data_IF_910189140682
#
_entry.id   IF_910189140682
#
_cell.length_a   1.000
_cell.length_b   1.000
_cell.length_c   1.000
_cell.angle_alpha   90.00
_cell.angle_beta   90.00
_cell.angle_gamma   90.00
#
_symmetry.space_group_name_H-M   'P 1'
#
loop_
_entity.id
_entity.type
_entity.pdbx_description
1 polymer ?
#
# COMPACT_ATOMS: atom_id res chain seq x y z
N UNK A 1 -5.24 6.31 -18.61
CA UNK A 1 -4.78 8.08 -18.40
C UNK A 1 -3.57 7.64 -19.63
N UNK A 2 -3.66 8.52 -20.97
CA UNK A 2 -2.33 9.02 -21.29
C UNK A 2 -2.03 10.52 -21.46
N UNK A 3 -0.26 9.93 -21.51
CA UNK A 3 0.62 11.46 -20.90
C UNK A 3 0.89 11.34 -21.97
N UNK A 4 1.82 12.56 -22.70
CA UNK A 4 2.51 13.15 -24.06
C UNK A 4 4.14 12.48 -23.38
N UNK A 5 4.77 11.63 -24.32
CA UNK A 5 6.26 10.89 -23.64
C UNK A 5 7.21 12.59 -23.75
N UNK A 6 7.69 12.97 -23.32
CA UNK A 6 8.71 13.99 -22.94
C UNK A 6 10.23 14.15 -23.78
N UNK A 7 10.14 12.25 -24.09
CA UNK A 7 11.52 12.87 -24.89
C UNK A 7 11.23 12.60 -26.08
N UNK A 8 9.68 11.60 -26.68
CA UNK A 8 9.97 11.66 -28.44
C UNK A 8 8.07 12.43 -28.61
N UNK A 9 8.04 13.13 -28.85
CA UNK A 9 6.83 14.79 -29.37
C UNK A 9 5.71 13.52 -30.02
N UNK A 10 6.06 12.81 -31.08
CA UNK A 10 5.23 11.51 -31.85
C UNK A 10 4.61 10.61 -31.00
N UNK A 11 5.00 9.91 -29.64
CA UNK A 11 4.64 9.28 -28.84
C UNK A 11 3.74 9.57 -27.65
N UNK A 12 2.97 9.01 -27.35
CA UNK A 12 2.18 8.77 -25.82
C UNK A 12 2.50 7.95 -25.30
N UNK A 13 2.21 7.88 -23.75
CA UNK A 13 2.41 6.83 -22.80
C UNK A 13 1.04 6.16 -22.38
N UNK A 14 0.60 5.53 -22.52
CA UNK A 14 -0.89 5.05 -21.99
C UNK A 14 -0.64 4.13 -20.86
N UNK A 15 -1.05 3.91 -19.57
CA UNK A 15 -1.10 3.68 -18.30
C UNK A 15 -2.94 2.99 -18.26
N UNK A 16 -2.78 1.46 -18.31
CA UNK A 16 -3.97 1.05 -17.77
C UNK A 16 -3.98 1.07 -16.04
N UNK A 17 -5.09 1.24 -15.55
CA UNK A 17 -5.38 0.55 -13.35
C UNK A 17 -5.17 -1.01 -13.84
N UNK A 18 -4.50 -1.32 -12.84
CA UNK A 18 -4.28 -2.63 -11.99
C UNK A 18 -5.43 -2.89 -11.81
N UNK A 19 -6.26 -4.60 -12.49
CA UNK A 19 -7.19 -4.82 -12.40
C UNK A 19 -7.29 -6.27 -11.26
N UNK A 20 -8.21 -6.13 -10.25
CA UNK A 20 -8.38 -7.08 -9.47
C UNK A 20 -9.39 -7.30 -9.36
N UNK A 21 -9.95 -8.46 -8.07
CA UNK A 21 -11.77 -8.89 -7.82
C UNK A 21 -12.01 -8.23 -6.79
N UNK A 22 -11.85 -6.74 -6.81
CA UNK A 22 -12.24 -5.82 -5.30
C UNK A 22 -11.98 -4.21 -5.74
N UNK A 23 -12.66 -3.32 -5.35
CA UNK A 23 -12.08 -2.17 -5.55
C UNK A 23 -11.01 -1.56 -4.47
N UNK A 24 -10.01 -1.77 -5.15
CA UNK A 24 -8.87 -1.71 -3.98
C UNK A 24 -8.38 -0.30 -3.84
N UNK A 25 -7.87 -0.23 -2.47
CA UNK A 25 -7.42 1.12 -2.23
C UNK A 25 -5.56 1.01 -2.14
N UNK A 26 -4.94 1.96 -2.19
CA UNK A 26 -3.26 1.35 -1.76
C UNK A 26 -2.74 2.84 -1.30
N UNK A 27 -1.84 3.05 -0.56
CA UNK A 27 -0.67 3.62 -0.09
C UNK A 27 0.64 3.24 0.15
N UNK A 28 1.83 3.55 -0.59
CA UNK A 28 3.25 2.83 -0.33
C UNK A 28 3.77 4.40 0.18
N UNK A 29 5.27 4.26 0.50
CA UNK A 29 6.19 5.01 0.91
C UNK A 29 7.52 4.44 1.84
N UNK A 30 8.31 4.99 2.27
CA UNK A 30 9.51 4.42 3.04
C UNK A 30 9.85 4.97 4.64
N UNK A 31 9.99 3.83 4.74
CA UNK A 31 9.79 4.23 6.78
C UNK A 31 11.33 3.82 7.25
N UNK A 32 11.67 4.25 8.51
CA UNK A 32 12.84 3.68 9.42
C UNK A 32 12.48 3.29 10.66
N UNK A 33 13.33 2.30 11.16
CA UNK A 33 13.46 1.58 12.15
C UNK A 33 14.20 2.97 13.25
N UNK A 34 13.67 3.33 14.43
CA UNK A 34 14.71 3.77 15.07
C UNK A 34 14.47 3.18 16.98
N UNK A 35 15.17 2.11 17.21
CA UNK A 35 15.08 1.54 18.37
C UNK A 35 14.92 0.24 18.09
N UNK A 36 14.81 -0.45 16.54
CA UNK A 36 13.92 -1.80 16.23
C UNK A 36 12.17 -1.27 15.89
N UNK A 37 12.10 0.05 15.78
CA UNK A 37 10.38 0.56 15.87
C UNK A 37 9.98 1.57 14.83
N UNK A 38 8.91 1.35 13.92
CA UNK A 38 8.65 2.46 13.38
C UNK A 38 7.39 2.46 13.24
N UNK A 39 6.62 3.47 13.67
CA UNK A 39 5.25 4.03 13.60
C UNK A 39 5.18 5.25 12.53
N UNK A 40 3.93 4.73 11.53
CA UNK A 40 3.49 4.85 10.50
C UNK A 40 2.28 6.29 10.24
N UNK A 41 1.71 7.01 10.95
CA UNK A 41 0.65 7.64 10.51
C UNK A 41 0.35 7.35 9.19
N UNK A 42 -0.50 7.23 8.95
CA UNK A 42 -1.14 7.19 7.49
C UNK A 42 -1.92 8.52 7.33
N UNK A 43 -1.99 9.15 5.72
CA UNK A 43 -2.98 10.38 5.46
C UNK A 43 -5.02 10.36 6.04
N UNK A 44 -4.87 11.11 6.35
CA UNK A 44 -6.56 10.98 6.73
C UNK A 44 -7.26 10.27 5.36
N UNK A 45 -6.62 11.18 4.50
CA UNK A 45 -7.82 11.03 3.18
C UNK A 45 -7.98 9.40 2.95
N UNK A 46 -6.75 8.61 3.06
CA UNK A 46 -6.81 6.77 3.30
C UNK A 46 -7.87 5.95 4.33
N UNK A 47 -7.99 6.92 5.23
CA UNK A 47 -8.62 6.10 6.35
C UNK A 47 -10.34 6.81 6.40
N UNK A 48 -10.50 7.34 5.57
CA UNK A 48 -12.00 7.84 5.06
C UNK A 48 -12.59 6.93 3.85
N UNK A 49 -11.79 6.68 3.02
CA UNK A 49 -11.91 5.98 2.10
C UNK A 49 -11.71 4.47 2.03
N UNK A 50 -10.45 3.85 3.24
CA UNK A 50 -10.40 2.52 2.86
C UNK A 50 -11.26 2.20 4.55
N UNK A 51 -11.49 0.60 4.11
CA UNK A 51 -12.67 0.03 5.35
C UNK A 51 -11.31 -0.36 5.64
N UNK A 52 -11.92 -0.38 7.19
CA UNK A 52 -11.34 -1.35 8.31
C UNK A 52 -10.82 -2.85 8.14
N UNK A 53 -11.12 -3.57 7.30
CA UNK A 53 -11.12 -4.44 7.08
C UNK A 53 -10.43 -5.01 5.40
N UNK A 54 -9.50 -6.44 5.68
CA UNK A 54 -9.17 -6.48 4.60
C UNK A 54 -7.74 -5.89 4.33
N UNK A 55 -7.18 -4.90 4.91
CA UNK A 55 -6.12 -4.47 4.68
C UNK A 55 -4.64 -5.80 4.65
N UNK A 56 -3.92 -5.18 4.15
CA UNK A 56 -2.27 -6.33 3.94
C UNK A 56 -1.52 -4.98 3.76
N UNK A 57 -0.34 -5.75 3.95
CA UNK A 57 1.12 -4.39 3.91
C UNK A 57 2.05 -5.88 3.23
N UNK A 58 2.85 -5.10 2.32
CA UNK A 58 3.86 -5.52 1.95
C UNK A 58 5.24 -5.07 2.74
N UNK A 59 6.18 -5.48 3.25
CA UNK A 59 7.24 -4.81 4.08
C UNK A 59 8.79 -5.09 2.83
N UNK A 60 9.37 -4.41 2.61
CA UNK A 60 10.87 -4.60 1.97
C UNK A 60 11.98 -3.19 2.72
N UNK A 61 13.22 -4.43 3.37
CA UNK A 61 14.06 -3.93 3.52
C UNK A 61 14.86 -2.78 2.65
N UNK A 62 15.80 -2.01 3.33
CA UNK A 62 16.52 -1.52 1.94
C UNK A 62 17.76 -1.27 2.60
N UNK A 63 18.49 -1.61 1.47
CA UNK A 63 20.14 -1.92 2.02
C UNK A 63 20.70 -2.83 2.35
N UNK A 64 19.88 -3.19 3.61
CA UNK A 64 20.18 -4.47 4.88
C UNK A 64 19.12 -5.22 5.20
N UNK A 65 19.40 -6.70 5.27
CA UNK A 65 18.64 -7.49 5.38
C UNK A 65 17.94 -7.15 6.97
N UNK A 66 16.62 -7.26 7.16
CA UNK A 66 15.83 -6.59 8.35
C UNK A 66 14.97 -7.57 8.47
N UNK A 67 14.50 -8.23 9.87
CA UNK A 67 13.52 -9.25 10.11
C UNK A 67 12.40 -8.61 10.60
N UNK A 68 11.60 -8.07 9.76
CA UNK A 68 10.21 -7.07 9.45
C UNK A 68 9.08 -7.60 9.95
N UNK A 69 8.37 -6.94 10.94
CA UNK A 69 7.27 -8.16 11.09
C UNK A 69 6.04 -6.79 11.64
N UNK A 70 4.81 -7.03 11.30
CA UNK A 70 3.56 -5.75 11.67
C UNK A 70 3.17 -6.39 12.86
N UNK A 71 3.25 -5.31 13.89
CA UNK A 71 2.67 -4.70 15.31
C UNK A 71 0.72 -4.42 14.83
N UNK A 72 0.88 -3.46 14.40
CA UNK A 72 -0.45 -2.43 14.46
C UNK A 72 -0.77 -2.68 12.97
N UNK A 73 -1.93 -2.79 12.33
CA UNK A 73 -2.40 -2.52 10.75
C UNK A 73 -3.46 -1.57 10.93
N UNK A 74 -4.02 -0.84 10.64
CA UNK A 74 -5.09 0.00 10.21
C UNK A 74 -5.32 1.03 9.10
N UNK A 75 -6.28 1.55 8.51
CA UNK A 75 -6.53 2.72 7.43
C UNK A 75 -5.72 4.08 8.06
N UNK A 76 -5.37 3.99 9.35
CA UNK A 76 -4.76 5.55 9.69
C UNK A 76 -2.95 5.23 10.40
N UNK A 77 -3.15 3.89 10.39
CA UNK A 77 -1.48 3.46 11.27
C UNK A 77 -1.11 2.40 10.78
N UNK A 78 0.34 2.42 10.63
CA UNK A 78 1.03 1.06 10.30
C UNK A 78 1.97 0.98 11.74
N UNK A 79 2.08 -0.25 12.38
CA UNK A 79 3.11 -0.33 13.31
C UNK A 79 4.15 -1.63 13.03
N UNK A 80 5.79 -1.03 12.94
CA UNK A 80 6.73 -2.21 12.10
C UNK A 80 8.02 -2.02 13.35
N UNK A 81 8.12 -3.42 13.77
CA UNK A 81 9.07 -4.00 14.42
C UNK A 81 10.19 -5.19 13.79
N UNK A 82 11.46 -4.86 14.17
CA UNK A 82 12.39 -5.50 13.49
C UNK A 82 12.63 -6.99 14.73
N UNK A 83 12.75 -8.09 14.65
CA UNK A 83 13.03 -9.45 15.41
C UNK A 83 14.21 -9.27 17.05
N UNK A 84 15.10 -8.24 16.22
CA UNK A 84 16.32 -8.40 16.82
C UNK A 84 16.61 -6.44 17.57
N UNK A 85 15.38 -5.89 17.11
CA UNK A 85 15.73 -4.76 17.75
C UNK A 85 16.75 -3.59 16.95
N UNK A 86 16.82 -4.16 15.41
CA UNK A 86 17.93 -3.77 14.37
C UNK A 86 17.18 -2.48 13.99
N UNK A 87 17.75 -1.16 13.87
CA UNK A 87 17.45 0.16 13.10
C UNK A 87 17.91 -0.34 11.46
N UNK A 88 17.36 0.48 10.63
CA UNK A 88 17.08 0.40 8.86
C UNK A 88 15.91 0.87 8.47
N UNK A 89 15.94 0.89 6.72
CA UNK A 89 14.92 1.77 6.34
C UNK A 89 14.02 0.49 5.22
N UNK A 90 12.88 0.46 5.21
CA UNK A 90 12.34 -0.21 4.35
C UNK A 90 11.21 0.59 3.75
N UNK A 91 10.97 0.12 2.50
CA UNK A 91 9.44 0.54 1.69
C UNK A 91 8.21 -0.50 2.74
N UNK A 92 6.76 0.44 2.37
CA UNK A 92 5.85 -0.54 2.67
C UNK A 92 5.04 -0.11 1.74
N UNK A 93 3.81 -1.15 1.11
CA UNK A 93 2.60 -0.92 0.27
C UNK A 93 1.92 -1.71 0.91
N UNK A 94 0.62 -0.71 1.20
CA UNK A 94 -0.71 -1.33 2.21
C UNK A 94 -1.62 -0.98 0.88
N UNK A 95 -2.57 -2.25 1.21
CA UNK A 95 -3.19 -2.71 0.27
C UNK A 95 -4.55 -2.63 1.00
N UNK A 96 -5.52 -1.72 0.92
CA UNK A 96 -7.15 -2.34 1.33
C UNK A 96 -8.30 -2.00 0.32
N UNK A 97 -9.56 -2.57 1.28
CA UNK A 97 -10.58 -2.50 0.21
C UNK A 97 -11.44 -1.13 0.18
N UNK A 98 -11.80 -0.72 -0.75
CA UNK A 98 -12.45 0.90 -0.85
C UNK A 98 -13.69 0.56 0.15
N UNK A 99 -13.77 1.43 0.97
CA UNK A 99 -15.20 1.49 1.98
C UNK A 99 -16.41 1.65 1.54
N UNK A 100 -17.88 0.76 1.46
CA UNK A 100 -18.91 0.42 1.11
C UNK A 100 -18.68 -0.11 -0.10
N UNK A 101 -17.14 -0.97 -0.91
CA UNK A 101 -17.46 -1.75 -2.06
C UNK A 101 -17.13 -3.46 -1.41
N UNK A 102 -16.87 -3.77 -0.30
CA UNK A 102 -16.34 -4.93 0.50
C UNK A 102 -16.90 -6.29 -0.23
N UNK A 103 -18.33 -6.09 -0.44
CA UNK A 103 -18.77 -7.22 -1.06
C UNK A 103 -19.05 -7.31 -2.72
N UNK A 104 -17.88 -6.36 -3.34
CA UNK A 104 -17.92 -6.61 -4.98
C UNK A 104 -17.60 -7.93 -5.27
N UNK A 105 -18.73 -8.11 -6.36
CA UNK A 105 -18.62 -9.59 -7.23
C UNK A 105 -18.53 -9.43 -8.06
N UNK A 106 -17.10 -9.84 -8.72
CA UNK A 106 -16.46 -9.84 -9.85
C UNK A 106 -17.09 -11.21 -11.15
N UNK A 107 -18.02 -11.70 -10.66
CA UNK A 107 -18.42 -12.77 -11.40
C UNK A 107 -19.91 -12.33 -11.20
N UNK A 108 -20.62 -12.42 -11.97
CA UNK A 108 -21.93 -12.16 -12.46
C UNK A 108 -22.73 -13.30 -13.29
N UNK A 109 -24.08 -13.52 -13.00
CA UNK A 109 -24.78 -14.48 -13.63
C UNK A 109 -25.18 -13.62 -15.37
N UNK A 110 -24.68 -14.57 -16.07
CA UNK A 110 -24.95 -13.86 -17.70
C UNK A 110 -26.46 -13.06 -17.74
N UNK A 111 -26.62 -11.95 -18.36
CA UNK A 111 -28.22 -11.37 -18.39
C UNK A 111 -28.43 -12.21 -20.18
#
# INVERSE_FOLDING_TARGET
FIQRDPTDPERGIAYAALEGPEAGTYIRGEAELVNGEAVIELPEHFALVTSEEGLTVQLTPIGEWLQLYVVELSPRRLVVREAQGKDGKFFYLIQGVRKGYEGFQPVRRGR
#
